data_IF_740176986218
#
_entry.id   IF_740176986218
#
_cell.length_a   1.000
_cell.length_b   1.000
_cell.length_c   1.000
_cell.angle_alpha   90.00
_cell.angle_beta   90.00
_cell.angle_gamma   90.00
#
_symmetry.space_group_name_H-M   'P 1'
#
loop_
_entity.id
_entity.type
_entity.pdbx_description
1 polymer ?
#
# COMPACT_ATOMS: atom_id res chain seq x y z
N UNK A 1 -4.82 34.82 -62.96
CA UNK A 1 -6.44 34.40 -62.65
C UNK A 1 -6.70 33.14 -63.66
N UNK A 2 -7.30 32.45 -62.23
CA UNK A 2 -7.98 30.97 -61.83
C UNK A 2 -8.63 30.71 -60.55
N UNK A 3 -10.02 30.65 -60.66
CA UNK A 3 -10.63 30.85 -59.42
C UNK A 3 -10.65 29.78 -58.41
N UNK A 4 -10.76 30.34 -57.25
CA UNK A 4 -10.81 29.17 -55.85
C UNK A 4 -12.35 28.37 -56.93
N UNK A 5 -12.86 27.61 -56.14
CA UNK A 5 -14.22 26.68 -55.37
C UNK A 5 -13.91 26.00 -54.54
N UNK A 6 -14.78 26.28 -52.67
CA UNK A 6 -15.24 25.97 -51.96
C UNK A 6 -16.38 25.04 -52.04
N UNK A 7 -16.39 24.03 -51.24
CA UNK A 7 -17.61 22.75 -51.58
C UNK A 7 -18.07 23.24 -49.99
N UNK A 8 -19.11 23.68 -48.93
CA UNK A 8 -19.63 22.99 -48.21
C UNK A 8 -20.89 22.39 -48.37
N UNK A 9 -21.03 20.89 -47.34
CA UNK A 9 -21.89 19.82 -47.45
C UNK A 9 -22.63 20.39 -46.35
N UNK A 10 -23.83 20.91 -46.29
CA UNK A 10 -24.95 20.84 -45.38
C UNK A 10 -25.38 19.05 -44.93
N UNK A 11 -25.17 18.80 -44.25
CA UNK A 11 -26.26 17.50 -43.88
C UNK A 11 -27.36 17.79 -42.84
N UNK A 12 -28.87 17.80 -42.96
CA UNK A 12 -30.22 18.04 -42.32
C UNK A 12 -30.42 16.64 -41.55
N UNK A 13 -30.88 17.11 -40.34
CA UNK A 13 -31.48 16.42 -39.82
C UNK A 13 -32.75 15.54 -40.08
N UNK A 14 -32.66 14.43 -39.87
CA UNK A 14 -34.84 14.15 -39.43
C UNK A 14 -34.54 12.81 -38.43
N UNK A 15 -35.65 13.01 -37.63
CA UNK A 15 -35.50 12.61 -36.68
C UNK A 15 -37.06 11.70 -37.06
N UNK A 16 -37.37 10.08 -36.82
CA UNK A 16 -38.49 9.90 -36.79
C UNK A 16 -38.67 8.56 -35.54
N UNK A 17 -39.42 8.88 -34.42
CA UNK A 17 -39.63 8.00 -32.93
C UNK A 17 -41.30 6.91 -34.08
N UNK A 18 -41.06 5.73 -32.94
CA UNK A 18 -41.79 5.05 -32.96
C UNK A 18 -41.86 4.11 -31.89
N UNK A 19 -42.34 4.35 -30.71
CA UNK A 19 -43.31 3.41 -29.74
C UNK A 19 -43.77 2.21 -30.41
N UNK A 20 -43.34 0.48 -29.56
CA UNK A 20 -44.34 -0.31 -30.14
C UNK A 20 -43.82 -1.37 -28.40
N UNK A 21 -44.91 -1.09 -27.65
CA UNK A 21 -45.17 -2.06 -26.70
C UNK A 21 -45.29 -3.20 -27.64
N UNK A 22 -44.66 -4.55 -27.29
CA UNK A 22 -45.16 -6.09 -26.60
C UNK A 22 -45.06 -6.35 -25.59
N UNK A 23 -46.28 -7.21 -25.19
CA UNK A 23 -46.50 -7.44 -24.00
C UNK A 23 -45.59 -9.67 -24.43
N UNK A 24 -45.17 -9.86 -23.65
CA UNK A 24 -44.69 -10.90 -23.02
C UNK A 24 -45.26 -11.79 -22.09
N UNK A 25 -45.79 -13.01 -21.91
CA UNK A 25 -47.00 -13.77 -20.95
C UNK A 25 -45.99 -14.35 -20.38
N UNK A 26 -45.60 -14.24 -19.70
CA UNK A 26 -45.04 -15.51 -18.22
C UNK A 26 -45.04 -17.24 -18.44
N UNK A 27 -44.34 -18.25 -18.29
CA UNK A 27 -44.40 -19.00 -17.39
C UNK A 27 -42.55 -20.02 -17.42
N UNK A 28 -41.87 -20.19 -16.71
CA UNK A 28 -42.17 -21.02 -15.56
C UNK A 28 -40.47 -21.20 -14.32
N UNK A 29 -40.26 -20.31 -13.12
CA UNK A 29 -39.71 -20.98 -12.04
C UNK A 29 -38.65 -21.79 -12.54
N UNK A 30 -37.40 -21.39 -12.45
CA UNK A 30 -36.60 -22.09 -11.64
C UNK A 30 -36.01 -21.38 -10.57
N UNK A 31 -36.61 -21.50 -8.94
CA UNK A 31 -36.05 -20.69 -8.22
C UNK A 31 -34.77 -21.55 -7.50
N UNK A 32 -33.54 -20.81 -7.95
CA UNK A 32 -32.42 -21.25 -7.01
C UNK A 32 -32.29 -19.79 -6.41
N UNK A 33 -31.88 -20.26 -5.20
CA UNK A 33 -32.29 -19.09 -4.03
C UNK A 33 -30.50 -18.57 -4.19
N UNK A 34 -30.71 -17.16 -4.25
CA UNK A 34 -29.16 -16.42 -4.76
C UNK A 34 -29.02 -16.42 -3.45
N UNK A 35 -29.87 -16.31 -2.41
CA UNK A 35 -29.52 -16.63 -1.18
C UNK A 35 -28.52 -17.59 -0.47
N UNK A 36 -27.93 -18.48 -0.87
CA UNK A 36 -27.54 -19.54 -0.46
C UNK A 36 -26.23 -19.77 -0.73
N UNK A 37 -25.83 -18.69 -1.70
CA UNK A 37 -24.38 -18.42 -2.27
C UNK A 37 -23.76 -17.18 -1.73
N UNK A 38 -24.31 -16.67 -0.85
CA UNK A 38 -23.70 -15.86 -0.31
C UNK A 38 -23.42 -15.48 1.69
N UNK A 39 -23.72 -16.85 1.99
CA UNK A 39 -23.93 -16.77 3.45
C UNK A 39 -22.20 -18.09 4.02
N UNK A 40 -21.73 -18.10 2.48
CA UNK A 40 -20.29 -18.75 3.17
C UNK A 40 -19.48 -17.83 2.82
N UNK A 41 -19.44 -16.09 2.31
CA UNK A 41 -18.38 -15.68 2.27
C UNK A 41 -18.00 -14.11 3.26
N UNK A 42 -18.98 -14.56 4.06
CA UNK A 42 -18.75 -13.53 5.42
C UNK A 42 -18.30 -13.59 6.20
N UNK A 43 -17.27 -14.63 6.52
CA UNK A 43 -16.19 -15.04 7.85
C UNK A 43 -15.02 -15.03 7.97
N UNK A 44 -14.48 -14.02 6.92
CA UNK A 44 -13.33 -13.47 6.43
C UNK A 44 -13.21 -12.29 6.09
N UNK A 45 -13.85 -11.25 6.69
CA UNK A 45 -13.48 -9.60 6.00
C UNK A 45 -12.09 -10.05 6.31
N UNK A 46 -11.03 -9.58 5.24
CA UNK A 46 -9.68 -10.10 5.57
C UNK A 46 -9.64 -8.60 6.07
N UNK A 47 -8.82 -8.81 7.14
CA UNK A 47 -8.16 -7.09 7.89
C UNK A 47 -7.17 -6.52 6.82
N UNK A 48 -7.52 -5.06 6.30
CA UNK A 48 -6.73 -4.39 5.62
C UNK A 48 -5.74 -3.70 6.26
N UNK A 49 -4.29 -4.71 6.08
CA UNK A 49 -3.54 -4.14 6.64
C UNK A 49 -2.61 -3.18 5.76
N UNK A 50 -2.83 -2.02 5.73
CA UNK A 50 -2.20 -1.01 5.50
C UNK A 50 -1.00 -0.22 6.77
N UNK A 51 0.28 -1.00 6.39
CA UNK A 51 1.40 -0.41 7.41
C UNK A 51 1.21 -1.78 8.31
N UNK A 52 2.72 -1.56 9.01
CA UNK A 52 2.70 -2.27 10.87
C UNK A 52 1.92 -1.98 11.32
N UNK A 53 2.14 -3.40 12.52
CA UNK A 53 0.86 -3.43 13.96
C UNK A 53 1.78 -3.26 14.68
N UNK A 54 1.47 -2.50 16.12
CA UNK A 54 2.12 -2.86 17.32
C UNK A 54 1.66 -4.16 17.92
N UNK A 55 2.71 -5.37 18.28
CA UNK A 55 2.17 -5.79 18.77
C UNK A 55 2.10 -5.60 20.74
N UNK A 56 0.88 -4.86 20.98
CA UNK A 56 1.26 -4.12 22.26
C UNK A 56 0.09 -4.71 23.54
N UNK A 57 0.32 -4.30 24.72
CA UNK A 57 0.42 -2.78 24.74
C UNK A 57 2.67 -2.37 24.79
N UNK A 58 3.09 -1.70 23.85
CA UNK A 58 4.26 -1.70 23.78
C UNK A 58 4.95 0.18 24.06
N UNK A 59 5.79 -0.05 24.61
CA UNK A 59 6.71 1.32 25.19
C UNK A 59 7.52 1.52 24.18
N UNK A 60 7.26 2.97 23.74
CA UNK A 60 7.44 3.92 22.69
C UNK A 60 8.50 4.91 23.37
N UNK A 61 9.81 5.06 22.84
CA UNK A 61 10.78 5.05 24.07
C UNK A 61 11.53 6.61 23.08
N UNK A 62 12.71 7.16 23.46
CA UNK A 62 13.38 8.57 22.84
C UNK A 62 14.18 8.49 22.44
N UNK A 63 14.89 7.34 22.52
CA UNK A 63 15.94 6.08 21.80
C UNK A 63 15.75 4.92 21.95
N UNK A 64 16.96 4.38 21.78
CA UNK A 64 16.79 2.96 21.98
C UNK A 64 17.60 2.58 23.66
N UNK A 65 16.91 1.99 24.45
CA UNK A 65 17.18 1.57 25.78
C UNK A 65 16.89 3.13 26.74
N UNK A 66 16.30 4.03 25.71
CA UNK A 66 16.62 5.48 26.56
C UNK A 66 14.37 5.00 27.71
N UNK A 67 14.45 6.91 27.65
CA UNK A 67 13.00 6.91 28.65
C UNK A 67 11.85 6.50 27.85
N UNK A 68 10.81 6.15 28.34
CA UNK A 68 9.93 5.30 27.70
C UNK A 68 8.82 7.21 27.49
N UNK A 69 8.36 7.40 26.46
CA UNK A 69 7.78 8.98 25.95
C UNK A 69 6.13 8.81 26.23
N UNK A 70 5.77 7.21 25.67
CA UNK A 70 4.43 6.84 25.42
C UNK A 70 4.42 5.29 25.36
N UNK A 71 2.82 5.07 25.41
CA UNK A 71 2.76 3.56 25.28
C UNK A 71 1.69 3.43 24.09
N UNK A 72 1.81 2.61 23.03
CA UNK A 72 0.68 1.97 22.07
C UNK A 72 0.07 1.03 22.58
N UNK A 73 -1.05 0.97 22.30
CA UNK A 73 -2.03 -0.22 22.37
C UNK A 73 -2.28 -1.36 21.50
N UNK A 74 -2.56 -2.70 21.27
CA UNK A 74 -2.54 -3.53 20.45
C UNK A 74 -3.06 -3.07 19.01
N UNK A 75 -2.19 -3.73 18.08
CA UNK A 75 -2.55 -3.55 16.67
C UNK A 75 -2.72 -2.03 16.31
N UNK A 76 -2.07 -1.06 16.70
CA UNK A 76 -1.70 0.33 16.27
C UNK A 76 -1.14 -0.05 14.99
N UNK A 77 -1.69 0.75 13.90
CA UNK A 77 -0.91 1.39 12.64
C UNK A 77 0.50 2.24 13.18
N UNK A 78 1.51 1.63 12.50
CA UNK A 78 2.81 2.32 13.06
C UNK A 78 3.24 2.59 11.26
N UNK A 79 4.09 3.55 10.84
CA UNK A 79 5.52 3.59 10.04
C UNK A 79 6.84 3.25 10.81
N UNK A 80 7.21 2.18 10.41
CA UNK A 80 8.35 1.46 11.06
C UNK A 80 9.41 1.93 9.81
N UNK A 81 11.06 2.51 10.52
CA UNK A 81 11.80 2.48 10.12
C UNK A 81 12.49 0.62 9.18
N UNK A 82 12.98 0.87 7.90
CA UNK A 82 13.07 -0.79 7.31
C UNK A 82 14.43 -1.73 7.94
N UNK A 83 15.13 -0.38 8.88
CA UNK A 83 16.55 -0.93 9.63
C UNK A 83 16.47 -0.69 10.63
N UNK A 84 16.76 -2.08 11.07
CA UNK A 84 16.51 -1.77 13.06
C UNK A 84 18.52 -1.61 13.23
N UNK A 85 18.65 -0.87 14.23
CA UNK A 85 19.87 -0.77 14.85
C UNK A 85 19.56 -1.66 16.83
N UNK A 86 19.87 -2.89 16.21
CA UNK A 86 20.31 -3.51 17.14
C UNK A 86 18.97 -4.46 18.11
N UNK A 87 17.69 -4.25 16.80
CA UNK A 87 16.73 -5.46 17.08
C UNK A 87 15.62 -3.58 17.26
N UNK A 88 15.77 -2.39 17.45
CA UNK A 88 15.25 -1.32 17.53
C UNK A 88 15.09 -0.37 16.52
N UNK A 89 13.73 -0.20 16.78
CA UNK A 89 13.18 0.45 15.21
C UNK A 89 12.89 2.14 15.74
N UNK A 90 13.04 3.30 14.51
CA UNK A 90 12.26 4.63 14.34
C UNK A 90 11.50 4.17 13.85
N UNK A 91 10.23 4.79 14.66
CA UNK A 91 8.69 4.48 13.98
C UNK A 91 7.84 5.54 14.47
N UNK A 92 6.76 6.29 13.70
CA UNK A 92 6.07 7.32 13.54
C UNK A 92 4.81 6.71 13.93
N UNK A 93 3.95 7.67 14.80
CA UNK A 93 2.22 7.09 14.63
C UNK A 93 1.63 8.82 14.64
N UNK A 94 0.83 8.59 13.93
CA UNK A 94 -0.41 9.62 13.44
C UNK A 94 -1.41 9.91 14.33
N UNK A 95 -1.91 10.94 14.65
CA UNK A 95 -3.13 10.69 16.04
C UNK A 95 -3.91 12.21 15.78
N UNK A 96 -4.63 12.59 16.00
CA UNK A 96 -5.71 13.05 15.84
C UNK A 96 -5.77 14.34 17.32
N UNK A 97 -5.29 15.25 16.96
CA UNK A 97 -5.33 16.68 17.53
C UNK A 97 -6.80 17.55 17.49
N UNK A 98 -6.96 17.89 19.32
CA UNK A 98 -8.01 18.69 19.03
C UNK A 98 -7.77 19.98 18.28
N UNK A 99 -8.87 20.92 17.81
CA UNK A 99 -8.17 22.42 17.25
C UNK A 99 -7.57 22.98 17.71
N UNK A 100 -8.14 23.34 19.50
CA UNK A 100 -7.20 23.93 20.69
C UNK A 100 -5.59 23.37 20.88
N UNK A 101 -5.45 22.34 20.04
CA UNK A 101 -3.75 21.50 20.66
C UNK A 101 -3.29 21.55 19.34
N UNK A 102 -3.53 22.24 18.49
CA UNK A 102 -2.63 22.47 16.94
C UNK A 102 -1.65 23.50 17.02
N UNK A 103 -2.03 24.25 17.89
CA UNK A 103 -0.71 25.40 18.21
C UNK A 103 0.00 24.90 19.90
N UNK A 104 0.12 23.58 20.19
CA UNK A 104 0.75 23.49 21.03
C UNK A 104 2.44 22.44 20.41
N UNK A 105 3.23 23.30 21.01
CA UNK A 105 4.62 23.11 20.97
C UNK A 105 5.03 21.81 21.33
N UNK A 106 4.37 21.01 22.29
CA UNK A 106 4.54 20.25 23.08
C UNK A 106 3.18 19.28 23.73
N UNK A 107 2.93 17.74 23.90
CA UNK A 107 1.88 17.52 25.04
C UNK A 107 1.94 16.97 26.37
N UNK A 108 0.83 17.05 27.01
CA UNK A 108 0.76 16.58 28.28
C UNK A 108 1.15 15.56 28.63
N UNK A 109 1.39 14.90 29.94
CA UNK A 109 1.11 13.48 30.42
C UNK A 109 -0.01 13.18 30.89
N UNK A 110 -0.15 11.73 30.59
CA UNK A 110 -1.82 11.04 30.63
C UNK A 110 -2.82 11.93 29.57
N UNK A 111 -1.85 12.72 28.70
CA UNK A 111 -2.59 12.79 27.44
C UNK A 111 -3.31 11.38 26.69
N UNK A 112 -4.38 10.95 26.33
CA UNK A 112 -4.58 9.92 25.73
C UNK A 112 -4.30 10.30 24.02
N UNK A 113 -3.78 9.07 23.18
CA UNK A 113 -3.53 9.43 21.62
C UNK A 113 -4.52 8.79 21.49
N UNK A 114 -5.41 9.19 20.30
CA UNK A 114 -6.42 9.21 19.90
C UNK A 114 -6.44 8.78 18.12
N UNK A 115 -7.34 8.22 17.22
CA UNK A 115 -7.23 8.02 15.92
C UNK A 115 -8.41 7.69 15.42
N UNK A 116 -9.13 8.22 14.44
CA UNK A 116 -10.77 8.37 14.33
C UNK A 116 -11.57 7.44 15.21
N UNK A 117 -11.14 8.98 16.58
CA UNK A 117 -12.04 8.83 17.68
C UNK A 117 -11.37 7.12 18.76
N UNK A 118 -10.87 6.07 18.20
CA UNK A 118 -10.17 5.13 19.01
C UNK A 118 -9.10 5.81 19.83
N UNK A 119 -9.02 5.32 21.19
CA UNK A 119 -7.86 5.74 22.03
C UNK A 119 -6.94 4.10 21.66
N UNK A 120 -5.69 4.89 21.00
CA UNK A 120 -4.36 3.86 20.78
C UNK A 120 -3.71 4.01 21.10
N UNK A 121 -3.35 4.82 22.66
CA UNK A 121 -2.49 4.65 23.07
C UNK A 121 -2.56 6.02 24.61
N UNK A 122 -1.48 6.46 25.16
CA UNK A 122 -1.48 7.46 25.84
C UNK A 122 0.60 8.01 26.34
N UNK A 123 0.59 9.27 26.22
CA UNK A 123 1.55 10.01 26.66
C UNK A 123 2.05 9.72 28.09
N UNK A 124 3.10 9.43 28.36
CA UNK A 124 3.66 8.79 29.74
C UNK A 124 4.81 10.27 30.24
N UNK A 125 5.04 10.53 29.04
CA UNK A 125 5.98 11.92 29.28
C UNK A 125 5.74 12.78 28.32
N UNK A 126 5.72 14.24 28.62
CA UNK A 126 5.33 15.59 27.56
C UNK A 126 6.84 15.32 27.14
N UNK A 127 5.96 15.79 25.51
CA UNK A 127 7.60 16.07 24.37
C UNK A 127 7.09 17.15 23.59
N UNK A 128 8.53 17.30 22.56
CA UNK A 128 7.77 18.10 21.38
C UNK A 128 6.86 17.26 20.18
N UNK A 129 5.97 17.83 19.83
CA UNK A 129 5.34 16.97 18.95
C UNK A 129 5.42 17.92 17.31
N UNK A 130 5.32 17.31 16.16
CA UNK A 130 5.44 18.13 14.92
C UNK A 130 3.73 17.68 14.56
N UNK A 131 3.01 18.68 14.16
CA UNK A 131 1.45 19.01 13.92
C UNK A 131 1.50 19.41 12.66
N UNK A 132 0.32 18.67 11.84
CA UNK A 132 0.09 19.32 10.60
C UNK A 132 -1.75 19.33 10.30
N UNK A 133 -1.93 20.30 9.28
CA UNK A 133 -3.36 20.41 8.91
C UNK A 133 -3.88 19.75 7.74
N UNK A 134 -5.07 19.15 8.04
CA UNK A 134 -5.55 17.98 6.59
C UNK A 134 -6.22 19.30 6.15
N UNK A 135 -7.55 18.92 5.06
CA UNK A 135 -8.56 19.38 4.92
C UNK A 135 -9.39 19.92 5.87
N UNK A 136 -9.86 19.23 6.52
CA UNK A 136 -10.94 18.80 8.05
C UNK A 136 -10.28 18.20 8.88
N UNK A 137 -9.42 17.79 9.03
CA UNK A 137 -8.63 17.96 10.27
C UNK A 137 -7.03 17.88 10.63
N UNK A 138 -7.14 18.18 12.13
CA UNK A 138 -5.83 18.47 12.85
C UNK A 138 -5.32 16.89 13.27
N UNK A 139 -3.99 16.57 12.85
CA UNK A 139 -3.16 15.86 13.14
C UNK A 139 -1.35 16.28 14.14
N UNK A 140 -1.11 14.97 14.60
CA UNK A 140 0.24 15.50 14.93
C UNK A 140 0.95 13.72 14.93
N UNK A 141 2.29 14.22 14.33
CA UNK A 141 3.51 12.74 14.75
C UNK A 141 4.03 13.07 15.64
N UNK A 142 4.01 11.75 16.35
CA UNK A 142 4.73 10.75 17.64
C UNK A 142 5.92 10.51 16.97
N UNK A 143 7.23 10.74 16.89
CA UNK A 143 8.37 9.60 16.74
C UNK A 143 8.75 9.03 18.24
N UNK A 144 9.15 7.89 18.07
CA UNK A 144 10.19 7.35 18.85
C UNK A 144 10.81 5.84 18.92
N UNK A 145 11.16 5.69 19.76
CA UNK A 145 11.42 3.95 18.95
C UNK A 145 10.99 2.96 19.53
N UNK A 146 11.08 1.76 19.08
CA UNK A 146 10.61 0.49 19.64
C UNK A 146 11.15 -0.85 19.34
N UNK A 147 11.35 -1.80 20.23
CA UNK A 147 12.30 -3.16 19.58
C UNK A 147 10.82 -3.78 18.82
N UNK A 148 12.12 -4.72 17.86
CA UNK A 148 11.31 -5.60 16.95
C UNK A 148 10.33 -6.75 17.12
N UNK A 149 10.63 -7.21 18.99
CA UNK A 149 9.50 -8.08 19.17
C UNK A 149 8.19 -7.26 19.34
N UNK A 150 8.08 -6.06 19.16
CA UNK A 150 6.61 -4.93 19.42
C UNK A 150 6.12 -4.37 18.28
N UNK A 151 6.39 -5.47 17.01
CA UNK A 151 5.81 -5.29 15.68
C UNK A 151 5.51 -6.47 15.01
N UNK A 152 4.00 -6.41 15.21
CA UNK A 152 3.48 -7.99 14.70
C UNK A 152 3.83 -8.58 13.18
N UNK A 153 4.77 -9.78 13.28
CA UNK A 153 5.46 -10.30 12.13
C UNK A 153 4.50 -10.34 10.67
N UNK A 154 3.23 -10.51 11.03
CA UNK A 154 2.10 -10.62 10.26
C UNK A 154 1.84 -9.83 9.45
N UNK A 155 2.02 -8.24 10.01
CA UNK A 155 1.82 -6.92 9.53
C UNK A 155 2.68 -6.59 8.61
N UNK A 156 4.02 -6.92 8.71
CA UNK A 156 5.18 -6.47 7.55
C UNK A 156 4.98 -7.51 6.18
N UNK A 157 4.81 -6.50 5.82
CA UNK A 157 4.57 -6.80 4.37
C UNK A 157 5.86 -8.04 3.48
N UNK A 158 6.94 -7.50 3.68
CA UNK A 158 8.16 -8.64 3.55
C UNK A 158 8.08 -9.63 3.99
N UNK A 159 7.71 -9.89 5.12
CA UNK A 159 7.39 -11.36 5.69
C UNK A 159 6.16 -12.41 5.36
N UNK A 160 5.06 -11.62 5.00
CA UNK A 160 3.99 -11.88 4.39
C UNK A 160 3.83 -12.34 2.82
N UNK A 161 4.93 -11.74 2.59
CA UNK A 161 5.54 -11.56 1.07
C UNK A 161 6.40 -12.67 0.89
N UNK A 162 7.19 -13.08 1.45
CA UNK A 162 8.11 -14.38 1.67
C UNK A 162 7.14 -15.41 2.17
N UNK A 163 5.97 -15.81 3.07
CA UNK A 163 5.06 -16.24 3.10
C UNK A 163 4.62 -17.19 2.02
N UNK A 164 4.14 -16.42 1.24
CA UNK A 164 3.04 -16.47 0.04
C UNK A 164 4.00 -16.58 -0.87
N UNK A 165 5.24 -16.73 -1.64
CA UNK A 165 6.17 -16.84 -2.57
C UNK A 165 6.22 -18.42 -2.10
N UNK A 166 6.55 -18.70 -1.01
CA UNK A 166 6.79 -20.11 -0.72
C UNK A 166 6.14 -20.78 -0.65
N UNK A 167 4.49 -20.28 -0.42
CA UNK A 167 3.25 -21.23 -0.39
C UNK A 167 1.95 -21.15 -1.42
N UNK A 168 2.34 -20.11 -2.42
CA UNK A 168 0.89 -19.53 -3.64
C UNK A 168 1.87 -20.43 -5.19
N UNK A 169 0.98 -20.50 -5.91
CA UNK A 169 1.48 -20.57 -7.37
C UNK A 169 1.80 -18.91 -7.20
N UNK A 170 2.38 -18.64 -8.54
CA UNK A 170 2.98 -17.68 -8.84
C UNK A 170 1.49 -16.98 -10.40
N UNK A 171 0.27 -18.02 -10.21
CA UNK A 171 -1.06 -17.37 -10.60
C UNK A 171 -1.39 -16.18 -10.45
N UNK A 172 -1.63 -15.13 -10.96
CA UNK A 172 -1.83 -13.85 -10.44
C UNK A 172 -3.75 -13.92 -9.73
N UNK A 173 -4.08 -15.19 -9.49
CA UNK A 173 -5.53 -14.92 -8.86
C UNK A 173 -5.12 -15.83 -7.49
N UNK A 174 -4.37 -16.27 -7.04
CA UNK A 174 -3.54 -16.49 -6.13
C UNK A 174 -3.37 -15.43 -5.26
N UNK A 175 -2.42 -14.10 -6.05
CA UNK A 175 -1.97 -12.92 -5.51
C UNK A 175 -3.04 -11.40 -5.33
N UNK A 176 -3.80 -11.90 -5.41
CA UNK A 176 -5.43 -11.55 -5.43
C UNK A 176 -5.92 -11.04 -3.95
N UNK A 177 -5.51 -11.65 -2.59
CA UNK A 177 -6.02 -11.76 -1.85
C UNK A 177 -4.08 -11.05 -0.79
N UNK A 178 -3.31 -11.17 -1.23
CA UNK A 178 -2.08 -9.98 -0.67
C UNK A 178 -2.46 -8.82 -1.72
N UNK A 179 -2.52 -8.70 -2.82
CA UNK A 179 -2.39 -7.24 -3.48
C UNK A 179 -3.91 -5.95 -2.62
N UNK A 180 -4.73 -7.37 -2.08
CA UNK A 180 -6.39 -6.75 -1.72
C UNK A 180 -5.96 -6.50 0.12
N UNK A 181 -5.05 -7.46 0.55
CA UNK A 181 -4.72 -6.96 2.21
C UNK A 181 -3.92 -6.04 2.31
N UNK A 182 -2.90 -5.78 1.44
CA UNK A 182 -1.84 -4.22 1.39
C UNK A 182 -2.19 -3.63 0.79
N UNK A 183 -3.45 -2.93 -0.02
CA UNK A 183 -3.85 -2.23 -0.61
C UNK A 183 -2.85 -1.72 -2.18
N UNK A 184 -2.08 -2.78 -2.35
CA UNK A 184 -1.64 -2.80 -3.56
C UNK A 184 -1.95 -1.49 -4.76
N UNK A 185 -1.48 -0.82 -4.91
CA UNK A 185 -1.81 -0.05 -6.41
C UNK A 185 -1.42 -0.25 -7.51
N UNK A 186 -2.15 -0.41 -8.64
CA UNK A 186 -1.81 -0.78 -10.01
C UNK A 186 -1.14 0.09 -11.22
N UNK A 187 -0.65 -0.12 -11.58
CA UNK A 187 0.28 0.67 -13.03
C UNK A 187 1.27 1.74 -11.96
N UNK A 188 2.48 0.41 -11.48
CA UNK A 188 3.66 0.97 -11.12
C UNK A 188 4.82 1.40 -11.81
N UNK A 189 4.83 1.01 -12.76
CA UNK A 189 6.09 0.93 -13.99
C UNK A 189 5.64 0.65 -15.49
N UNK A 190 5.85 1.57 -16.36
CA UNK A 190 4.96 1.43 -17.66
C UNK A 190 6.04 1.13 -18.27
N UNK A 191 6.71 -0.57 -17.98
CA UNK A 191 7.13 -1.52 -18.72
C UNK A 191 6.98 -2.36 -19.40
N UNK A 192 6.92 -2.63 -20.91
CA UNK A 192 5.43 -2.97 -21.66
C UNK A 192 5.75 -4.57 -21.24
N UNK A 193 4.86 -5.14 -21.18
CA UNK A 193 3.84 -6.28 -21.60
C UNK A 193 3.80 -7.17 -19.86
N UNK A 194 4.02 -6.16 -18.70
CA UNK A 194 4.28 -6.25 -17.50
C UNK A 194 2.81 -5.71 -16.60
N UNK A 195 2.12 -6.36 -16.38
CA UNK A 195 1.46 -5.49 -14.80
C UNK A 195 1.90 -5.55 -14.03
N UNK A 196 1.93 -4.86 -12.93
CA UNK A 196 2.90 -4.32 -11.78
C UNK A 196 1.45 -3.86 -10.88
N UNK A 197 1.74 -3.84 -9.27
CA UNK A 197 0.97 -3.90 -8.02
C UNK A 197 1.86 -3.11 -7.53
N UNK A 198 1.63 -2.21 -6.39
CA UNK A 198 2.75 -1.59 -5.81
C UNK A 198 2.36 -1.36 -4.42
N UNK A 199 3.36 -0.92 -3.31
CA UNK A 199 3.47 -0.01 -2.73
C UNK A 199 3.98 0.94 -2.32
N UNK A 200 4.47 1.97 -1.43
CA UNK A 200 5.67 2.80 -1.39
C UNK A 200 5.75 2.68 0.15
N UNK A 201 7.39 3.37 0.21
CA UNK A 201 7.92 3.14 1.32
C UNK A 201 7.48 3.90 2.47
N UNK A 202 7.78 4.32 3.35
CA UNK A 202 7.19 4.42 4.84
C UNK A 202 8.21 6.23 4.66
N UNK A 203 7.25 7.37 5.57
CA UNK A 203 8.17 8.51 6.04
C UNK A 203 8.92 8.47 6.70
N UNK A 204 9.33 7.31 7.76
CA UNK A 204 10.46 7.47 8.46
C UNK A 204 11.66 7.24 7.40
N UNK A 205 11.31 6.26 6.70
CA UNK A 205 12.51 6.26 5.51
C UNK A 205 13.20 6.88 4.48
N UNK A 206 11.70 7.76 4.07
CA UNK A 206 11.93 8.60 2.61
C UNK A 206 10.50 9.34 2.91
N UNK A 207 10.57 10.91 3.12
CA UNK A 207 9.61 11.70 3.00
C UNK A 207 9.07 11.78 2.21
N UNK A 208 9.45 11.49 1.03
CA UNK A 208 8.69 11.35 -0.29
C UNK A 208 8.97 10.00 -1.09
N UNK A 209 8.47 9.22 -0.29
CA UNK A 209 8.38 7.60 -0.32
C UNK A 209 8.43 7.08 -2.05
N UNK A 210 9.84 6.48 -2.30
CA UNK A 210 9.62 6.29 -3.68
C UNK A 210 8.98 4.36 -2.83
N UNK A 211 9.05 3.68 -4.59
CA UNK A 211 8.28 2.26 -4.27
C UNK A 211 8.80 1.36 -2.78
N UNK A 212 8.39 0.49 -2.15
CA UNK A 212 8.36 -0.78 -1.09
C UNK A 212 8.63 -1.50 -1.94
N UNK A 213 7.46 -2.00 -2.84
CA UNK A 213 7.15 -3.20 -3.20
C UNK A 213 6.90 -3.21 -4.58
N UNK A 214 7.51 -3.57 -5.31
CA UNK A 214 6.15 -3.93 -6.94
C UNK A 214 6.61 -5.25 -7.26
N UNK A 215 4.83 -5.88 -7.52
CA UNK A 215 5.37 -7.13 -8.14
C UNK A 215 5.05 -7.24 -9.52
N UNK A 216 5.84 -8.05 -10.10
CA UNK A 216 5.99 -7.72 -11.46
C UNK A 216 5.02 -9.13 -12.24
N UNK A 217 3.98 -9.20 -12.83
CA UNK A 217 3.09 -9.99 -13.62
C UNK A 217 3.33 -9.86 -14.92
N UNK A 218 3.73 -11.12 -15.76
CA UNK A 218 4.13 -10.79 -17.19
C UNK A 218 2.66 -11.97 -17.40
N UNK A 219 1.80 -11.79 -18.89
CA UNK A 219 0.60 -12.74 -18.81
C UNK A 219 -0.05 -13.71 -17.72
N UNK A 220 -0.26 -13.30 -16.45
CA UNK A 220 -0.93 -13.37 -15.31
C UNK A 220 0.08 -14.37 -14.80
N UNK A 221 1.31 -14.49 -14.49
CA UNK A 221 2.23 -15.36 -13.82
C UNK A 221 3.26 -13.83 -13.47
N UNK A 222 3.28 -14.01 -11.89
CA UNK A 222 4.97 -13.44 -11.25
C UNK A 222 5.81 -13.25 -11.74
N UNK A 223 6.47 -12.83 -12.13
CA UNK A 223 8.06 -13.01 -12.91
C UNK A 223 8.89 -12.40 -12.15
N UNK A 224 8.69 -11.30 -11.16
CA UNK A 224 9.76 -10.95 -10.26
C UNK A 224 9.14 -9.81 -9.61
N UNK A 225 10.03 -9.05 -8.24
CA UNK A 225 9.90 -8.47 -7.61
C UNK A 225 10.84 -7.15 -7.63
N UNK A 226 10.70 -5.83 -7.66
CA UNK A 226 11.03 -5.04 -7.35
C UNK A 226 10.94 -4.55 -5.73
N UNK A 227 12.22 -4.07 -5.32
CA UNK A 227 11.66 -3.71 -3.62
C UNK A 227 13.14 -2.71 -3.06
N UNK A 228 12.52 -1.97 -2.33
CA UNK A 228 13.71 -0.88 -0.94
C UNK A 228 13.99 -1.58 -0.24
N UNK A 229 13.81 -2.63 0.33
CA UNK A 229 13.86 -3.66 1.51
C UNK A 229 14.25 -4.98 1.32
N UNK A 230 14.77 -5.47 2.28
CA UNK A 230 16.30 -6.31 2.18
C UNK A 230 14.91 -7.68 2.00
N UNK A 231 14.53 -8.58 0.94
CA UNK A 231 13.53 -9.98 0.33
C UNK A 231 15.06 -10.61 0.61
N UNK A 232 14.63 -11.31 1.28
CA UNK A 232 15.05 -13.33 1.07
C UNK A 232 14.19 -14.00 0.60
N UNK A 233 14.64 -14.53 -0.68
CA UNK A 233 13.66 -15.81 -1.64
C UNK A 233 14.45 -16.52 -2.23
N UNK A 234 14.24 -17.71 -1.74
CA UNK A 234 14.78 -18.83 -2.82
C UNK A 234 14.03 -19.20 -4.45
N UNK A 235 15.21 -19.13 -4.96
CA UNK A 235 14.86 -19.66 -6.61
C UNK A 235 14.75 -18.24 -7.28
N UNK A 236 15.38 -17.04 -6.74
CA UNK A 236 15.16 -15.85 -7.25
C UNK A 236 16.37 -15.46 -7.38
N UNK A 237 16.74 -14.73 -8.77
CA UNK A 237 18.06 -14.12 -8.88
C UNK A 237 17.67 -12.48 -8.60
N UNK A 238 18.79 -11.71 -7.43
CA UNK A 238 18.32 -10.60 -7.30
C UNK A 238 19.85 -9.15 -7.75
N UNK A 239 19.04 -8.28 -8.10
CA UNK A 239 19.91 -7.17 -9.09
C UNK A 239 20.20 -6.38 -8.26
N UNK A 240 21.36 -5.49 -8.18
CA UNK A 240 21.08 -4.33 -7.47
C UNK A 240 20.90 -3.42 -8.53
N UNK A 241 20.12 -1.99 -8.47
CA UNK A 241 19.23 -1.04 -9.08
C UNK A 241 20.21 -0.45 -8.09
N UNK A 242 19.82 1.03 -9.21
CA UNK A 242 20.15 2.44 -8.31
C UNK A 242 19.62 2.37 -7.50
N UNK A 243 20.07 3.76 -6.30
CA UNK A 243 19.00 4.35 -5.14
C UNK A 243 18.80 3.15 -4.17
N UNK A 244 19.65 2.42 -4.25
CA UNK A 244 19.49 0.98 -2.83
C UNK A 244 17.92 0.33 -3.35
N UNK A 245 17.62 0.83 -4.53
CA UNK A 245 16.37 -0.75 -5.14
C UNK A 245 17.41 -2.23 -5.55
N UNK A 246 16.61 -2.89 -5.42
CA UNK A 246 16.91 -4.08 -5.47
C UNK A 246 15.86 -4.81 -6.86
N UNK A 247 15.65 -5.33 -7.45
CA UNK A 247 15.11 -6.47 -8.40
C UNK A 247 15.43 -7.81 -8.46
N UNK A 248 14.50 -8.57 -7.98
CA UNK A 248 14.65 -10.40 -8.13
C UNK A 248 13.63 -11.17 -8.61
N UNK A 249 14.22 -11.33 -9.72
CA UNK A 249 13.29 -12.16 -10.85
C UNK A 249 13.54 -13.95 -10.31
N UNK A 250 12.72 -14.34 -10.56
CA UNK A 250 12.50 -16.04 -10.88
C UNK A 250 13.36 -16.58 -12.07
N UNK A 251 14.13 -17.54 -11.37
CA UNK A 251 15.45 -18.31 -12.51
C UNK A 251 15.08 -18.76 -13.53
N UNK A 252 13.44 -18.83 -13.65
CA UNK A 252 12.97 -18.98 -15.07
C UNK A 252 12.55 -18.44 -16.05
N UNK A 253 12.37 -17.20 -15.84
CA UNK A 253 12.12 -15.73 -16.39
C UNK A 253 13.66 -15.68 -17.24
N UNK A 254 13.20 -15.47 -18.62
CA UNK A 254 14.15 -14.97 -19.64
C UNK A 254 15.09 -13.88 -19.48
N UNK A 255 16.30 -14.18 -19.08
CA UNK A 255 18.10 -13.28 -18.50
C UNK A 255 17.49 -11.82 -19.92
N UNK A 256 17.51 -12.09 -21.02
CA UNK A 256 17.55 -10.64 -21.77
C UNK A 256 16.52 -9.76 -21.54
N UNK A 257 15.13 -10.29 -20.77
CA UNK A 257 13.93 -9.51 -20.27
C UNK A 257 14.80 -8.95 -19.07
N UNK A 258 15.08 -10.05 -18.11
CA UNK A 258 15.67 -9.09 -17.08
C UNK A 258 16.46 -7.96 -17.25
N UNK A 259 17.40 -8.19 -18.35
CA UNK A 259 18.08 -7.10 -18.63
C UNK A 259 17.71 -5.65 -18.71
N UNK A 260 16.65 -5.58 -19.85
CA UNK A 260 16.12 -4.53 -20.54
C UNK A 260 15.33 -4.13 -19.38
N UNK A 261 14.41 -4.83 -18.38
CA UNK A 261 13.92 -4.55 -17.25
C UNK A 261 14.92 -3.13 -16.16
N UNK A 262 16.00 -4.38 -15.67
CA UNK A 262 17.23 -3.28 -15.67
C UNK A 262 17.82 -2.27 -15.41
N UNK A 263 17.74 -2.30 -17.16
CA UNK A 263 18.41 -0.76 -17.94
C UNK A 263 17.49 0.17 -17.60
N UNK A 264 15.91 -0.42 -17.96
CA UNK A 264 14.65 0.76 -17.96
C UNK A 264 14.79 1.36 -16.50
N UNK A 265 14.47 0.35 -16.13
CA UNK A 265 14.26 0.97 -14.15
C UNK A 265 15.35 2.06 -13.72
N UNK A 266 16.89 1.54 -13.94
CA UNK A 266 17.96 2.54 -13.35
C UNK A 266 17.80 3.89 -14.74
N UNK A 267 17.23 4.07 -15.71
CA UNK A 267 16.88 4.85 -16.15
C UNK A 267 15.96 5.42 -15.95
N UNK A 268 14.94 5.30 -15.34
CA UNK A 268 13.31 5.83 -14.82
C UNK A 268 13.94 6.72 -13.38
N UNK A 269 14.87 5.49 -13.09
CA UNK A 269 15.25 6.06 -11.19
C UNK A 269 16.08 6.93 -11.36
N UNK A 270 16.89 7.09 -12.48
CA UNK A 270 17.55 8.70 -12.45
C UNK A 270 16.59 10.40 -13.30
N UNK A 271 15.74 9.34 -13.75
CA UNK A 271 14.92 10.84 -13.91
C UNK A 271 13.72 11.27 -13.35
N UNK A 272 13.49 11.11 -12.37
CA UNK A 272 12.22 11.10 -11.24
C UNK A 272 13.10 11.84 -9.83
N UNK A 273 14.07 12.15 -10.00
CA UNK A 273 14.86 12.83 -9.12
C UNK A 273 14.76 14.15 -9.95
#
# INVERSE_FOLDING_TARGET
MKLLTTLPLLSIILSCNSNQNENYHVLTDINVSESDVLEEASQNEDELMMGERIDGPANIRDKPNGDVLFELYDNVLVDVSSKSNNGWHELVVYFDLNEDEYDLDSLTTNRPILSSNDTIGKILKGHYVSTGRGKEDVYAMLYGYTYESNIKPESVIETVLTEYLDSKSRNYNDWKPFIHTFQLMDDAVDFKGLNTYYNYENVVDDPSPGFRIVLLFKEKILVGILHSRKLLVENMQTHKLNWNYYTSFFNDYPEDDQKKFIEYMNEWLEGVD
#
